data_IF_779090880145
#
_entry.id   IF_779090880145
#
_cell.length_a   1.000
_cell.length_b   1.000
_cell.length_c   1.000
_cell.angle_alpha   90.00
_cell.angle_beta   90.00
_cell.angle_gamma   90.00
#
_symmetry.space_group_name_H-M   'P 1'
#
loop_
_entity.id
_entity.type
_entity.pdbx_description
1 polymer ?
#
# COMPACT_ATOMS: atom_id res chain seq x y z
N UNK A 1 -29.42 -2.73 -15.57
CA UNK A 1 -27.80 -2.87 -16.44
C UNK A 1 -27.48 -1.50 -15.35
N UNK A 2 -26.35 -2.22 -14.37
CA UNK A 2 -25.45 -1.58 -13.76
C UNK A 2 -24.33 -1.34 -14.45
N UNK A 3 -23.97 0.06 -14.32
CA UNK A 3 -22.90 0.81 -14.57
C UNK A 3 -21.49 0.33 -13.81
N UNK A 4 -19.86 0.09 -14.20
CA UNK A 4 -19.10 -0.52 -13.67
C UNK A 4 -18.54 1.28 -13.26
N UNK A 5 -19.08 1.50 -11.65
CA UNK A 5 -18.37 2.65 -11.12
C UNK A 5 -16.88 2.15 -11.22
N UNK A 6 -16.18 2.82 -12.26
CA UNK A 6 -14.75 2.85 -12.24
C UNK A 6 -13.98 3.66 -10.95
N UNK A 7 -14.12 2.78 -10.05
CA UNK A 7 -13.14 3.18 -8.47
C UNK A 7 -11.70 3.39 -9.09
N UNK A 8 -11.75 4.44 -10.00
CA UNK A 8 -10.24 5.18 -10.12
C UNK A 8 -9.79 5.33 -8.91
N UNK A 9 -9.14 5.04 -7.48
CA UNK A 9 -8.78 5.54 -6.85
C UNK A 9 -7.24 5.68 -6.94
N UNK A 10 -6.61 6.63 -7.71
CA UNK A 10 -5.33 6.82 -8.06
C UNK A 10 -4.56 7.05 -6.36
N UNK A 11 -4.57 5.64 -5.60
CA UNK A 11 -4.03 5.83 -4.41
C UNK A 11 -2.66 6.10 -3.91
N UNK A 12 -1.72 6.10 -4.97
CA UNK A 12 -0.70 6.72 -5.35
C UNK A 12 -0.38 7.85 -4.73
N UNK A 13 -1.26 8.76 -4.96
CA UNK A 13 -0.84 10.49 -4.13
C UNK A 13 -1.62 10.58 -3.19
N UNK A 14 -1.61 9.34 -2.10
CA UNK A 14 -2.19 9.45 -0.36
C UNK A 14 -0.95 9.24 -0.08
N UNK A 15 0.08 7.85 -0.38
CA UNK A 15 1.18 7.60 0.24
C UNK A 15 2.43 8.59 -0.63
N UNK A 16 2.44 9.61 -0.61
CA UNK A 16 3.58 10.71 -0.87
C UNK A 16 4.20 10.83 0.09
N UNK A 17 4.88 10.39 0.65
CA UNK A 17 6.14 11.00 1.45
C UNK A 17 7.08 11.83 0.52
N UNK A 18 7.10 13.05 0.35
CA UNK A 18 8.08 13.75 -0.50
C UNK A 18 9.30 13.35 0.51
N UNK A 19 10.44 12.74 -0.48
CA UNK A 19 11.35 12.31 0.97
C UNK A 19 12.04 12.95 1.04
N UNK A 20 12.08 13.70 2.86
CA UNK A 20 12.99 14.54 2.76
C UNK A 20 14.27 14.30 2.87
N UNK A 21 15.37 15.64 2.14
CA UNK A 21 16.51 15.66 2.15
C UNK A 21 16.98 14.35 2.73
N UNK A 22 17.77 13.43 1.89
CA UNK A 22 18.49 12.49 2.16
C UNK A 22 19.80 12.62 3.00
N UNK A 23 19.51 12.07 4.61
CA UNK A 23 20.10 12.21 5.44
C UNK A 23 21.25 11.37 4.78
N UNK A 24 21.95 11.81 5.32
CA UNK A 24 24.01 11.79 4.68
C UNK A 24 24.27 10.16 5.11
N UNK A 25 23.72 9.14 4.27
CA UNK A 25 23.80 7.61 4.40
C UNK A 25 25.46 7.30 4.30
N UNK A 26 26.22 6.61 4.90
CA UNK A 26 27.01 5.90 4.83
C UNK A 26 26.89 5.19 3.52
N UNK A 27 28.05 5.37 2.58
CA UNK A 27 27.57 4.53 1.61
C UNK A 27 27.72 3.70 1.76
N UNK A 28 26.28 3.32 1.35
CA UNK A 28 25.37 1.39 0.55
C UNK A 28 26.30 1.12 -0.21
N UNK A 29 26.99 0.26 -0.08
CA UNK A 29 27.70 -0.23 -1.55
C UNK A 29 26.27 -0.47 -2.29
N UNK A 30 26.53 0.42 -3.29
CA UNK A 30 25.24 0.05 -4.28
C UNK A 30 25.58 -1.41 -5.21
N UNK A 31 24.56 -1.91 -4.96
CA UNK A 31 24.77 -3.33 -5.69
C UNK A 31 24.81 -3.26 -7.27
N UNK A 32 26.22 -3.57 -7.49
CA UNK A 32 26.16 -3.63 -9.00
C UNK A 32 24.83 -4.11 -10.11
N UNK A 33 25.09 -3.42 -11.16
CA UNK A 33 23.40 -3.35 -11.81
C UNK A 33 23.28 -5.29 -12.51
N UNK A 34 24.36 -5.96 -12.76
CA UNK A 34 24.36 -7.27 -12.62
C UNK A 34 23.42 -8.39 -11.34
N UNK A 35 23.87 -7.56 -10.03
CA UNK A 35 23.58 -8.37 -8.75
C UNK A 35 22.01 -7.90 -8.32
N UNK A 36 21.16 -6.43 -8.95
CA UNK A 36 20.19 -6.31 -8.97
C UNK A 36 19.54 -6.90 -9.79
N UNK A 37 19.98 -7.31 -10.69
CA UNK A 37 19.36 -8.33 -11.98
C UNK A 37 19.17 -10.01 -11.11
N UNK A 38 20.25 -10.04 -10.88
CA UNK A 38 20.13 -11.31 -10.02
C UNK A 38 19.23 -11.63 -8.91
N UNK A 39 19.27 -10.82 -7.97
CA UNK A 39 18.14 -10.35 -6.85
C UNK A 39 16.79 -10.47 -7.33
N UNK A 40 16.12 -9.14 -8.36
CA UNK A 40 14.93 -9.55 -8.62
C UNK A 40 14.40 -10.77 -9.37
N UNK A 41 15.47 -11.52 -10.19
CA UNK A 41 15.14 -12.84 -10.93
C UNK A 41 14.79 -13.84 -10.13
N UNK A 42 15.53 -13.87 -9.08
CA UNK A 42 15.39 -14.62 -7.92
C UNK A 42 14.55 -14.75 -6.67
N UNK A 43 13.72 -13.12 -6.91
CA UNK A 43 12.63 -13.14 -6.35
C UNK A 43 11.72 -13.08 -6.78
N UNK A 44 11.33 -13.07 -8.55
CA UNK A 44 10.82 -13.17 -9.65
C UNK A 44 10.27 -14.54 -9.66
N UNK A 45 11.38 -15.58 -9.60
CA UNK A 45 11.40 -17.20 -9.68
C UNK A 45 10.35 -17.79 -8.32
N UNK A 46 10.18 -17.09 -6.82
CA UNK A 46 9.64 -17.22 -6.52
C UNK A 46 8.26 -16.96 -5.92
N UNK A 47 7.73 -16.17 -7.39
CA UNK A 47 6.29 -15.89 -7.45
C UNK A 47 5.97 -17.31 -7.98
N UNK A 48 4.31 -17.53 -7.55
CA UNK A 48 3.51 -18.58 -8.28
C UNK A 48 3.58 -18.67 -10.22
N UNK A 49 4.25 -19.91 -9.96
CA UNK A 49 4.36 -20.24 -11.52
C UNK A 49 3.98 -20.80 -12.32
N UNK A 50 2.57 -21.36 -12.39
CA UNK A 50 1.46 -21.65 -12.30
C UNK A 50 -0.33 -21.62 -11.64
N UNK A 51 -1.09 -21.90 -12.58
CA UNK A 51 -2.17 -21.79 -12.09
C UNK A 51 -2.25 -22.63 -10.63
N UNK A 52 -1.75 -23.92 -10.76
CA UNK A 52 -2.21 -24.63 -9.41
C UNK A 52 -1.12 -23.85 -8.05
N UNK A 53 0.04 -23.38 -8.57
CA UNK A 53 0.59 -22.44 -7.58
C UNK A 53 -0.11 -21.17 -7.06
N UNK A 54 -0.46 -21.05 -7.33
CA UNK A 54 -1.82 -19.70 -7.83
C UNK A 54 -3.07 -20.40 -6.97
N UNK A 55 -3.87 -22.03 -6.62
CA UNK A 55 -4.77 -22.23 -6.25
C UNK A 55 -4.48 -23.21 -5.01
N UNK A 56 -2.92 -23.77 -5.09
CA UNK A 56 -2.49 -24.66 -3.52
C UNK A 56 -2.82 -23.82 -2.19
N UNK A 57 -2.75 -22.21 -2.16
CA UNK A 57 -2.96 -21.32 -0.94
C UNK A 57 -4.31 -20.95 -0.99
N UNK A 58 -4.60 -20.35 0.05
CA UNK A 58 -5.79 -19.21 -0.01
C UNK A 58 -4.85 -17.88 -0.17
N UNK A 59 -5.72 -17.09 -0.32
CA UNK A 59 -7.42 -17.51 -0.95
C UNK A 59 -7.53 -17.69 -2.69
N UNK A 60 -8.34 -18.74 -2.44
CA UNK A 60 -8.50 -19.60 -3.98
C UNK A 60 -9.75 -19.38 -4.63
N UNK A 61 -10.79 -18.52 -3.40
CA UNK A 61 -12.24 -18.81 -3.95
C UNK A 61 -12.80 -16.92 -3.41
N UNK A 62 -13.77 -16.37 -4.31
CA UNK A 62 -14.44 -15.07 -4.51
C UNK A 62 -14.58 -14.72 -2.75
N UNK A 63 -15.10 -16.00 -2.30
CA UNK A 63 -15.31 -16.11 -0.75
C UNK A 63 -14.38 -16.04 0.30
N UNK A 64 -13.16 -16.75 0.01
CA UNK A 64 -11.55 -16.43 0.73
C UNK A 64 -11.06 -14.62 0.47
N UNK A 65 -11.51 -14.21 -0.63
CA UNK A 65 -11.24 -12.72 -0.52
C UNK A 65 -11.99 -11.92 0.18
N UNK A 66 -13.01 -12.44 0.09
CA UNK A 66 -14.02 -11.66 0.95
C UNK A 66 -13.96 -11.33 2.16
N UNK A 67 -13.30 -12.77 3.05
CA UNK A 67 -13.46 -12.81 4.08
C UNK A 67 -12.23 -12.36 4.57
N UNK A 68 -11.15 -12.65 3.53
CA UNK A 68 -9.77 -11.38 4.27
C UNK A 68 -9.83 -10.37 3.97
N UNK A 69 -10.51 -9.58 2.84
CA UNK A 69 -10.78 -8.61 3.06
C UNK A 69 -11.52 -7.80 4.26
N UNK A 70 -12.87 -8.29 4.91
CA UNK A 70 -13.24 -7.91 5.64
C UNK A 70 -12.59 -8.19 7.37
N UNK A 71 -11.48 -9.09 7.38
CA UNK A 71 -11.04 -9.20 8.24
C UNK A 71 -9.24 -7.79 8.31
N UNK A 72 -9.26 -8.10 7.63
CA UNK A 72 -7.99 -6.63 6.64
C UNK A 72 -8.36 -5.56 7.38
N UNK A 73 -9.87 -5.16 6.64
CA UNK A 73 -10.44 -3.75 7.00
C UNK A 73 -11.24 -3.62 8.55
N UNK A 74 -10.95 -4.76 9.24
CA UNK A 74 -11.44 -4.57 10.74
C UNK A 74 -13.31 -4.11 10.15
N UNK A 75 -14.04 -4.71 9.08
CA UNK A 75 -15.42 -4.52 8.92
C UNK A 75 -16.35 -4.75 9.84
N UNK A 76 -15.77 -5.83 11.26
CA UNK A 76 -16.32 -5.95 12.29
C UNK A 76 -16.97 -5.02 13.84
N UNK A 77 -15.68 -3.83 13.13
CA UNK A 77 -15.65 -3.00 14.60
C UNK A 77 -16.96 -2.00 13.75
N UNK A 78 -17.55 -1.39 14.45
CA UNK A 78 -18.51 -0.67 13.92
C UNK A 78 -18.23 0.58 14.55
N UNK A 79 -18.37 1.97 13.64
CA UNK A 79 -18.14 3.42 14.03
C UNK A 79 -16.36 4.02 13.80
N UNK A 80 -16.15 3.30 12.51
CA UNK A 80 -14.53 3.64 11.93
C UNK A 80 -14.56 4.70 12.06
N UNK A 81 -15.79 5.08 11.59
CA UNK A 81 -15.30 6.77 10.81
C UNK A 81 -15.62 7.96 11.95
N UNK A 82 -15.73 7.40 12.80
CA UNK A 82 -16.32 8.54 14.25
C UNK A 82 -14.88 8.44 15.18
N UNK A 83 -14.04 6.94 14.82
CA UNK A 83 -12.71 7.19 15.76
C UNK A 83 -11.66 8.34 15.80
N UNK A 84 -11.37 8.50 16.78
CA UNK A 84 -9.85 9.82 16.23
C UNK A 84 -8.95 8.53 15.90
N UNK A 85 -7.87 9.15 15.38
CA UNK A 85 -6.83 8.06 14.42
C UNK A 85 -5.79 7.30 15.59
N UNK A 86 -5.50 7.70 16.56
CA UNK A 86 -4.94 7.06 17.46
C UNK A 86 -5.82 5.69 18.03
N UNK A 87 -7.43 6.10 18.06
CA UNK A 87 -8.30 4.62 18.45
C UNK A 87 -8.47 3.67 17.77
N UNK A 88 -8.53 4.19 16.21
CA UNK A 88 -9.13 3.62 14.64
C UNK A 88 -7.15 2.58 14.90
N UNK A 89 -6.06 3.01 14.73
CA UNK A 89 -4.75 2.61 14.83
C UNK A 89 -4.60 1.63 16.03
N UNK A 90 -5.43 1.57 16.57
CA UNK A 90 -5.24 0.72 18.41
C UNK A 90 -6.49 -0.30 17.94
N UNK A 91 -7.64 -0.38 17.61
CA UNK A 91 -8.39 -1.14 16.86
C UNK A 91 -8.21 -1.72 16.04
N UNK A 92 -7.23 -1.52 14.62
CA UNK A 92 -6.46 -1.93 14.12
C UNK A 92 -4.96 -2.98 14.80
N UNK A 93 -4.42 -2.87 15.41
CA UNK A 93 -3.61 -3.25 16.04
C UNK A 93 -3.89 -4.51 16.57
N UNK A 94 -4.72 -4.41 17.76
CA UNK A 94 -5.78 -5.42 18.43
C UNK A 94 -6.04 -6.55 17.18
N UNK A 95 -6.63 -6.41 16.08
CA UNK A 95 -6.65 -7.76 14.88
C UNK A 95 -5.43 -8.34 14.60
N UNK A 96 -4.75 -7.75 14.88
CA UNK A 96 -3.64 -8.66 14.49
C UNK A 96 -3.27 -10.41 15.20
N UNK A 97 -4.05 -10.67 16.47
CA UNK A 97 -3.92 -11.75 16.75
C UNK A 97 -5.04 -13.02 16.04
N UNK A 98 -6.33 -12.13 14.96
CA UNK A 98 -7.05 -12.95 14.09
C UNK A 98 -5.90 -13.50 13.22
N UNK A 99 -4.84 -13.35 12.74
CA UNK A 99 -4.20 -13.98 11.53
C UNK A 99 -2.96 -14.44 11.46
N UNK A 100 -3.11 -15.71 10.29
CA UNK A 100 -1.82 -16.50 10.74
C UNK A 100 -0.44 -15.95 10.90
N UNK A 101 0.76 -16.15 11.31
CA UNK A 101 1.81 -15.95 11.57
C UNK A 101 2.23 -16.19 10.24
N UNK A 102 3.21 -15.19 9.63
CA UNK A 102 3.70 -15.42 8.40
C UNK A 102 3.07 -14.38 7.47
N UNK A 103 2.26 -15.34 6.82
CA UNK A 103 1.77 -14.17 5.41
C UNK A 103 0.93 -13.33 5.01
N UNK A 104 0.03 -13.53 5.91
CA UNK A 104 -1.69 -13.11 6.48
C UNK A 104 -0.76 -11.72 7.23
N UNK A 105 -0.14 -11.89 8.44
CA UNK A 105 0.55 -10.92 9.75
C UNK A 105 1.38 -9.98 8.87
N UNK A 106 1.95 -9.81 7.46
CA UNK A 106 2.91 -9.47 6.59
C UNK A 106 1.91 -8.28 6.14
N UNK A 107 0.87 -9.28 5.85
CA UNK A 107 0.09 -8.12 4.68
C UNK A 107 -0.71 -7.35 5.94
N UNK A 108 -1.79 -7.80 7.03
CA UNK A 108 -1.87 -6.62 8.39
C UNK A 108 -0.94 -5.61 8.27
N UNK A 109 0.42 -6.03 8.64
CA UNK A 109 1.68 -5.27 9.22
C UNK A 109 1.68 -4.04 7.91
N UNK A 110 1.61 -4.42 6.51
CA UNK A 110 1.50 -3.59 5.55
C UNK A 110 0.58 -2.46 5.54
N UNK A 111 -0.65 -3.02 5.56
CA UNK A 111 -1.84 -2.23 5.78
C UNK A 111 -1.63 -1.40 6.94
N UNK A 112 -0.95 -1.80 8.37
CA UNK A 112 -1.21 -0.91 9.53
C UNK A 112 -0.15 0.21 9.27
N UNK A 113 1.00 0.34 8.25
CA UNK A 113 1.67 0.56 7.86
C UNK A 113 1.31 2.23 7.19
N UNK A 114 0.37 1.59 5.99
CA UNK A 114 -0.46 2.59 4.87
C UNK A 114 -1.29 3.80 6.09
N UNK A 115 -2.16 3.10 6.68
CA UNK A 115 -2.53 3.37 7.89
C UNK A 115 -1.90 4.75 8.69
N UNK A 116 -1.14 4.29 8.88
CA UNK A 116 0.57 5.40 10.10
C UNK A 116 0.72 6.78 8.73
N UNK A 117 0.85 6.36 7.20
CA UNK A 117 1.08 7.38 6.33
C UNK A 117 -0.11 8.18 6.17
N UNK A 118 -1.54 7.20 5.96
CA UNK A 118 -2.48 8.37 6.23
C UNK A 118 -2.83 9.47 7.21
N UNK A 119 -2.68 8.88 8.82
CA UNK A 119 -2.91 9.37 9.75
C UNK A 119 -1.84 10.23 9.80
N UNK A 120 -0.64 10.22 9.62
CA UNK A 120 0.79 11.33 9.60
C UNK A 120 -0.08 12.49 8.45
N UNK A 121 -0.39 12.62 7.30
CA UNK A 121 -0.90 12.86 6.28
C UNK A 121 -2.07 14.13 7.10
N UNK A 122 -2.54 13.82 7.72
CA UNK A 122 -4.01 14.03 8.78
C UNK A 122 -3.69 14.86 9.93
N UNK A 123 -2.34 14.68 10.51
CA UNK A 123 -1.99 15.41 11.31
C UNK A 123 -1.21 15.00 12.70
N UNK A 124 -1.04 13.51 12.46
CA UNK A 124 -0.27 12.73 13.82
C UNK A 124 1.14 13.12 13.18
N UNK A 125 2.07 13.21 14.34
CA UNK A 125 3.43 13.07 14.74
C UNK A 125 3.99 12.11 14.03
N UNK A 126 5.58 12.11 13.32
CA UNK A 126 6.52 11.51 13.25
C UNK A 126 6.44 10.12 14.43
N UNK A 127 6.50 10.65 15.28
CA UNK A 127 6.90 9.82 16.73
C UNK A 127 4.92 9.17 17.07
N UNK A 128 4.34 9.60 16.88
CA UNK A 128 2.65 8.82 17.37
C UNK A 128 2.88 7.62 16.20
N UNK A 129 3.00 7.94 15.29
CA UNK A 129 2.73 6.82 14.01
C UNK A 129 3.28 5.72 13.90
N UNK A 130 5.14 6.45 14.70
CA UNK A 130 6.02 5.14 14.53
C UNK A 130 5.61 4.35 15.93
N UNK A 131 4.61 4.86 17.19
CA UNK A 131 4.31 4.32 18.22
C UNK A 131 3.19 3.45 17.97
N UNK A 132 2.52 3.84 16.74
CA UNK A 132 1.25 3.08 16.52
C UNK A 132 2.06 1.56 15.53
N UNK A 133 2.28 1.93 14.65
CA UNK A 133 3.43 1.17 14.13
C UNK A 133 3.98 -0.36 14.88
N UNK A 134 4.51 0.18 16.16
CA UNK A 134 5.35 -0.92 16.54
C UNK A 134 4.00 -1.82 17.26
N UNK A 135 2.94 -1.63 17.56
CA UNK A 135 2.20 -2.39 17.95
C UNK A 135 1.93 -3.85 16.69
N UNK A 136 2.05 -3.39 15.86
CA UNK A 136 2.29 -5.17 14.34
C UNK A 136 3.29 -5.03 13.94
N UNK A 137 4.10 -4.62 14.05
CA UNK A 137 5.81 -4.76 13.24
C UNK A 137 6.59 -4.54 13.99
N UNK A 138 7.43 -5.97 14.56
CA UNK A 138 8.24 -6.22 15.15
C UNK A 138 9.74 -5.70 14.96
N UNK A 139 10.75 -5.31 16.25
CA UNK A 139 11.80 -4.58 15.49
C UNK A 139 12.36 -3.11 16.36
N UNK A 140 13.33 -3.00 16.12
CA UNK A 140 13.67 -1.49 16.69
C UNK A 140 13.05 -0.34 15.80
N UNK A 141 13.67 0.49 16.21
CA UNK A 141 13.23 2.16 15.75
C UNK A 141 13.67 2.08 13.88
N UNK A 142 14.94 1.57 13.61
CA UNK A 142 15.48 1.48 12.11
C UNK A 142 14.67 0.79 11.38
N UNK A 143 14.63 -0.64 12.01
CA UNK A 143 13.29 -1.22 11.14
C UNK A 143 11.90 -0.58 11.49
N UNK A 144 11.05 0.37 11.78
CA UNK A 144 9.82 0.76 11.79
C UNK A 144 10.30 1.34 10.42
N UNK A 145 11.06 2.32 10.76
CA UNK A 145 11.56 3.44 9.39
C UNK A 145 12.00 3.06 8.19
N UNK A 146 12.70 1.99 8.14
CA UNK A 146 12.90 0.83 6.76
C UNK A 146 11.63 0.69 5.81
N UNK A 147 10.72 -0.08 7.42
CA UNK A 147 9.51 -0.34 6.53
C UNK A 147 8.50 0.43 5.74
N UNK A 148 8.13 1.94 6.66
CA UNK A 148 7.68 3.17 6.46
C UNK A 148 7.94 3.74 4.93
N UNK A 149 9.67 3.69 4.78
CA UNK A 149 9.72 4.05 3.41
C UNK A 149 9.60 2.82 2.36
N UNK A 150 9.73 1.65 2.93
CA UNK A 150 9.62 0.45 1.84
C UNK A 150 8.43 0.08 1.37
N UNK A 151 7.40 0.16 2.10
CA UNK A 151 5.63 0.43 1.75
C UNK A 151 5.19 1.56 0.44
N UNK A 152 5.84 2.27 -0.13
CA UNK A 152 5.23 2.80 -0.98
C UNK A 152 5.43 2.33 -2.77
N UNK A 153 7.15 1.62 -2.49
CA UNK A 153 7.53 1.19 -2.98
C UNK A 153 7.13 -0.52 -3.73
N UNK A 154 6.23 -1.16 -2.17
CA UNK A 154 6.08 -2.47 -1.97
C UNK A 154 4.33 -2.34 -3.14
N UNK A 155 3.96 -1.17 -2.83
CA UNK A 155 2.41 -1.03 -3.80
C UNK A 155 2.60 -0.38 -5.19
N UNK A 156 3.59 0.18 -5.77
CA UNK A 156 4.46 0.13 -6.88
C UNK A 156 4.65 -0.80 -7.47
N UNK A 157 5.28 -2.00 -6.77
CA UNK A 157 5.82 -3.13 -7.26
C UNK A 157 4.81 -3.96 -7.41
N UNK A 158 3.30 -3.84 -6.70
CA UNK A 158 2.06 -4.77 -7.07
C UNK A 158 1.19 -4.58 -8.19
N UNK A 159 1.15 -2.71 -8.13
CA UNK A 159 0.63 -2.77 -9.33
C UNK A 159 1.36 -2.84 -10.54
N UNK A 160 2.52 -2.42 -10.73
CA UNK A 160 3.32 -2.50 -11.99
C UNK A 160 3.45 -4.50 -12.18
N UNK A 161 3.15 -4.85 -10.89
CA UNK A 161 2.80 -6.70 -11.73
C UNK A 161 1.33 -6.89 -12.05
N UNK A 162 0.69 -5.91 -11.33
CA UNK A 162 -0.82 -6.33 -11.84
C UNK A 162 -1.54 -6.34 -13.27
N UNK A 163 -0.26 -5.33 -14.15
CA UNK A 163 -0.34 -4.83 -15.51
C UNK A 163 0.24 -6.06 -16.37
N UNK A 164 0.68 -7.29 -15.72
CA UNK A 164 0.91 -8.38 -16.28
C UNK A 164 0.42 -9.79 -15.52
N UNK A 165 -0.08 -9.84 -14.42
CA UNK A 165 -0.39 -10.96 -13.74
C UNK A 165 -1.50 -10.67 -13.68
N UNK A 166 -2.48 -9.59 -13.93
CA UNK A 166 -3.90 -8.92 -13.43
C UNK A 166 -3.97 -8.96 -11.94
N UNK A 167 -5.23 -9.13 -11.45
CA UNK A 167 -5.78 -8.17 -10.33
C UNK A 167 -4.99 -9.63 -8.90
N UNK A 168 -4.68 -10.39 -9.52
CA UNK A 168 -4.27 -11.28 -8.90
C UNK A 168 -2.75 -11.28 -7.73
N UNK A 169 -2.08 -10.44 -8.72
CA UNK A 169 -0.94 -9.73 -7.98
C UNK A 169 -0.95 -9.23 -6.78
N UNK A 170 -2.08 -8.84 -6.49
CA UNK A 170 -2.50 -7.81 -5.02
C UNK A 170 -2.93 -8.73 -4.18
N UNK A 171 -2.43 -10.18 -4.58
CA UNK A 171 -2.31 -11.43 -3.58
C UNK A 171 -0.70 -11.85 -3.08
N UNK A 172 0.41 -11.20 -3.80
CA UNK A 172 1.52 -11.87 -3.52
C UNK A 172 2.33 -11.34 -2.33
N UNK A 173 1.67 -10.50 -1.64
CA UNK A 173 1.94 -10.24 0.08
C UNK A 173 1.60 -11.50 0.29
N UNK A 174 0.79 -12.48 0.29
CA UNK A 174 -0.16 -13.63 1.01
C UNK A 174 0.28 -15.08 0.31
N UNK A 175 1.59 -14.81 -1.06
CA UNK A 175 2.18 -15.56 -1.54
C UNK A 175 3.64 -15.93 -0.97
N UNK A 176 4.06 -14.49 -1.20
CA UNK A 176 5.54 -14.60 -0.60
C UNK A 176 6.17 -14.13 0.31
N UNK A 177 6.43 -14.92 1.52
CA UNK A 177 6.80 -14.53 2.72
C UNK A 177 8.01 -13.34 3.29
N UNK A 178 8.39 -12.86 1.81
CA UNK A 178 9.38 -11.94 2.41
C UNK A 178 9.19 -10.90 0.87
N UNK A 179 7.83 -10.33 0.80
CA UNK A 179 7.46 -9.20 0.43
C UNK A 179 7.75 -8.14 0.33
N UNK A 180 7.52 -7.59 1.68
CA UNK A 180 7.77 -6.36 2.43
C UNK A 180 9.24 -6.12 2.74
N UNK A 181 10.07 -6.94 2.99
CA UNK A 181 11.45 -7.20 2.91
C UNK A 181 11.74 -6.74 1.35
N UNK A 182 11.67 -7.43 0.31
CA UNK A 182 11.76 -7.10 -0.87
C UNK A 182 11.56 -5.39 -1.20
N UNK A 183 10.89 -5.19 -0.71
CA UNK A 183 10.71 -3.86 -0.88
C UNK A 183 11.33 -2.55 -0.37
N UNK A 184 12.25 -3.48 1.00
CA UNK A 184 12.94 -2.78 1.75
C UNK A 184 14.71 -2.29 0.74
N UNK A 185 15.17 -3.18 -0.02
CA UNK A 185 15.50 -3.12 -0.76
C UNK A 185 15.86 -2.82 -2.11
N UNK A 186 14.51 -2.46 -2.61
CA UNK A 186 14.29 -2.52 -4.25
C UNK A 186 14.37 -0.99 -4.03
N UNK A 187 15.15 -0.30 -5.48
CA UNK A 187 15.28 1.34 -5.86
C UNK A 187 14.82 1.08 -7.19
N UNK A 188 14.69 2.64 -7.25
CA UNK A 188 14.31 3.06 -8.73
C UNK A 188 14.15 2.18 -9.89
N UNK A 189 15.69 2.05 -10.06
CA UNK A 189 16.65 1.19 -11.04
C UNK A 189 15.74 -0.31 -11.36
N UNK A 190 15.46 -0.63 -9.76
CA UNK A 190 14.71 -2.20 -10.13
C UNK A 190 13.64 -2.07 -11.31
N UNK A 191 12.72 -1.02 -11.03
CA UNK A 191 11.33 -1.32 -11.66
C UNK A 191 11.72 -1.73 -13.24
N UNK A 192 12.68 -1.04 -13.73
CA UNK A 192 13.27 -1.62 -15.44
C UNK A 192 13.50 -3.11 -15.61
N UNK A 193 14.26 -3.46 -14.54
CA UNK A 193 14.56 -4.82 -14.08
C UNK A 193 13.08 -5.84 -13.73
N UNK A 194 12.29 -5.26 -12.94
CA UNK A 194 11.05 -5.74 -13.15
C UNK A 194 9.95 -6.18 -13.79
N UNK A 195 10.12 -4.75 -14.83
CA UNK A 195 8.84 -4.83 -16.02
C UNK A 195 9.04 -6.17 -17.23
N UNK A 196 11.56 -6.25 -16.93
CA UNK A 196 11.55 -6.66 -18.39
C UNK A 196 11.48 -8.30 -17.28
N UNK A 197 11.71 -8.86 -16.05
CA UNK A 197 11.81 -10.03 -15.92
C UNK A 197 10.07 -10.38 -15.75
N UNK A 198 9.21 -9.64 -15.47
CA UNK A 198 7.50 -10.00 -15.50
C UNK A 198 6.78 -10.58 -16.41
N UNK A 199 7.57 -9.41 -17.65
CA UNK A 199 6.61 -9.84 -18.93
C UNK A 199 6.79 -11.12 -19.52
N UNK A 200 7.29 -12.11 -19.00
CA UNK A 200 7.16 -13.97 -19.01
C UNK A 200 6.56 -14.89 -17.93
N UNK A 201 6.04 -13.75 -16.93
CA UNK A 201 5.62 -14.54 -16.10
C UNK A 201 4.14 -15.01 -16.50
N UNK A 202 3.85 -16.06 -15.40
CA UNK A 202 2.70 -16.92 -15.45
C UNK A 202 1.26 -15.50 -15.00
N UNK A 203 0.49 -15.23 -15.97
CA UNK A 203 -1.13 -15.28 -15.75
C UNK A 203 -1.64 -16.15 -15.52
N UNK A 204 -2.21 -15.75 -14.13
CA UNK A 204 -3.09 -16.75 -13.47
C UNK A 204 -4.65 -16.87 -14.58
N UNK A 205 -5.14 -18.18 -15.04
CA UNK A 205 -6.55 -18.00 -15.69
C UNK A 205 -7.39 -18.02 -15.17
N UNK A 206 -8.00 -18.47 -13.65
CA UNK A 206 -8.47 -18.07 -12.60
C UNK A 206 -8.35 -16.36 -12.12
N UNK A 207 -9.57 -15.79 -12.26
CA UNK A 207 -10.01 -14.44 -11.87
C UNK A 207 -10.68 -14.67 -10.41
N UNK A 208 -10.28 -14.03 -9.29
CA UNK A 208 -10.85 -13.37 -8.57
C UNK A 208 -10.79 -12.01 -8.16
N UNK A 209 -11.53 -11.45 -7.18
CA UNK A 209 -12.01 -10.30 -7.53
C UNK A 209 -10.57 -9.66 -6.25
N UNK A 210 -9.68 -9.95 -6.58
CA UNK A 210 -8.18 -9.44 -5.71
C UNK A 210 -8.05 -8.09 -5.73
N UNK A 211 -8.71 -7.19 -6.30
CA UNK A 211 -8.23 -5.64 -6.18
C UNK A 211 -8.74 -5.65 -5.33
N UNK A 212 -9.89 -6.46 -4.10
CA UNK A 212 -9.90 -5.65 -3.31
C UNK A 212 -9.14 -5.93 -2.04
N UNK A 213 -7.82 -6.76 -2.23
CA UNK A 213 -6.40 -6.99 -1.26
C UNK A 213 -5.61 -5.26 -1.88
N UNK A 214 -5.72 -4.61 -2.78
CA UNK A 214 -4.51 -3.99 -2.79
C UNK A 214 -4.78 -2.89 -1.61
N UNK A 215 -3.65 -2.57 -1.62
CA UNK A 215 -3.50 -2.19 0.26
C UNK A 215 -3.95 -0.67 0.24
N UNK A 216 -4.40 0.35 -0.40
CA UNK A 216 -4.68 1.31 -0.52
C UNK A 216 -6.35 1.48 -0.30
N UNK A 217 -7.13 0.09 -1.35
CA UNK A 217 -8.18 -0.27 -1.44
C UNK A 217 -8.41 -0.78 0.15
N UNK A 218 -8.04 -1.63 0.47
CA UNK A 218 -7.87 -2.08 2.37
C UNK A 218 -7.85 -0.57 3.04
N UNK A 219 -6.84 0.00 3.36
CA UNK A 219 -7.11 1.75 3.90
C UNK A 219 -7.96 2.29 3.80
N UNK A 220 -8.65 2.79 2.30
CA UNK A 220 -9.65 3.42 2.13
C UNK A 220 -10.72 2.95 3.21
N UNK A 221 -11.35 1.46 2.85
CA UNK A 221 -12.36 0.71 3.48
C UNK A 221 -12.25 0.66 5.10
N UNK A 222 -10.80 0.52 5.86
CA UNK A 222 -10.69 0.66 7.44
C UNK A 222 -11.06 1.90 7.53
N UNK A 223 -10.62 3.02 7.07
CA UNK A 223 -11.16 4.56 7.49
C UNK A 223 -12.47 4.75 6.98
N UNK A 224 -13.57 3.79 6.30
CA UNK A 224 -15.01 3.73 6.47
C UNK A 224 -15.57 5.34 6.05
N UNK A 225 -14.88 5.79 5.08
CA UNK A 225 -15.12 6.77 4.67
C UNK A 225 -14.52 8.23 5.47
N UNK A 226 -13.70 8.19 6.14
CA UNK A 226 -13.18 9.26 7.45
C UNK A 226 -12.08 10.14 6.50
N UNK A 227 -11.52 9.59 5.57
CA UNK A 227 -10.46 10.16 4.74
C UNK A 227 -11.71 11.09 3.55
N UNK A 228 -11.79 12.07 3.60
CA UNK A 228 -12.71 12.90 2.32
C UNK A 228 -11.36 13.10 1.85
N UNK A 229 -11.70 13.00 0.48
CA UNK A 229 -10.62 13.52 -0.54
C UNK A 229 -10.64 15.43 -1.11
N UNK A 230 -9.87 15.65 0.28
CA UNK A 230 -9.78 17.31 -0.30
C UNK A 230 -8.75 17.48 -1.97
N UNK A 231 -10.27 17.77 -2.52
CA UNK A 231 -9.83 18.26 -4.00
C UNK A 231 -9.76 19.91 -3.96
N UNK A 232 -8.38 20.14 -3.23
CA UNK A 232 -8.36 21.62 -3.34
C UNK A 232 -7.62 21.47 -4.95
N UNK A 233 -8.45 21.53 -5.60
CA UNK A 233 -7.65 21.96 -7.12
C UNK A 233 -7.42 23.37 -6.63
N UNK A 234 -6.68 23.73 -7.17
CA UNK A 234 -5.25 25.26 -7.29
C UNK A 234 -6.33 26.61 -6.82
N UNK A 235 -7.06 26.68 -5.94
CA UNK A 235 -7.23 27.91 -5.28
C UNK A 235 -6.07 29.05 -5.91
N UNK A 236 -6.37 29.38 -7.21
CA UNK A 236 -5.49 30.88 -7.03
C UNK A 236 -6.22 31.77 -6.71
N UNK A 237 -5.62 32.29 -5.29
CA UNK A 237 -5.86 33.79 -4.32
C UNK A 237 -5.58 34.62 -5.26
N UNK A 238 -6.46 35.45 -5.02
CA UNK A 238 -6.05 36.73 -5.07
C UNK A 238 -5.24 37.58 -6.46
N UNK A 239 -6.50 38.49 -7.29
CA UNK A 239 -6.18 39.45 -7.41
C UNK A 239 -7.72 40.30 -7.11
N UNK A 240 -7.61 41.33 -6.11
CA UNK A 240 -7.18 42.79 -6.17
C UNK A 240 -8.44 43.04 -6.68
N UNK A 241 -8.60 44.04 -5.61
CA UNK A 241 -9.88 45.22 -5.88
C UNK A 241 -8.95 46.24 -6.53
N UNK A 242 -9.94 46.75 -7.72
CA UNK A 242 -9.68 48.23 -8.59
C UNK A 242 -10.60 48.78 -9.70
N UNK A 243 -11.59 49.86 -9.78
CA UNK A 243 -12.35 50.05 -10.95
C UNK A 243 -13.57 50.55 -9.91
N UNK A 244 -13.65 51.37 -9.78
CA UNK A 244 -14.64 52.73 -10.16
C UNK A 244 -14.83 53.12 -11.23
N UNK A 245 -16.57 53.35 -11.43
CA UNK A 245 -17.45 53.52 -12.62
C UNK A 245 -18.14 54.50 -12.38
N UNK A 246 -18.00 55.73 -12.13
CA UNK A 246 -19.59 56.26 -12.31
C UNK A 246 -20.05 56.77 -13.52
N UNK A 247 -21.00 56.55 -13.00
CA UNK A 247 -21.70 57.24 -14.21
C UNK A 247 -23.44 58.14 -13.45
N UNK A 248 -23.71 58.94 -13.67
CA UNK A 248 -24.22 59.57 -13.20
C UNK A 248 -25.10 59.94 -14.44
N UNK A 249 -26.13 60.01 -15.02
CA UNK A 249 -27.18 60.96 -15.61
C UNK A 249 -28.41 60.19 -16.06
#
# INVERSE_FOLDING_TARGET
MNTPQSSTFAAAEFITENPGKPVPQKPVRRRGLNDQIRWVRAWMAKLPQGDEDWDNNRPSTPEDISQLHARLTISHVGSRRNMDWHTLLDAYAAASSGFEPGRETQTHCMVMVALCHVAHSQGLTTDEVMTAMAKCVSGGSDTLRSKRFALPKCVQIGDELAEVLGPRAYELPLRVSAYFTFGQHFTAECFDILRRESAVAHRPRNNLPSEALRIPNLVYDVCDGKVRTDRKGPGAGSGESEGEGEIEV
#
